data_IF_722911391354
#
_entry.id   IF_722911391354
#
_cell.length_a   1.000
_cell.length_b   1.000
_cell.length_c   1.000
_cell.angle_alpha   90.00
_cell.angle_beta   90.00
_cell.angle_gamma   90.00
#
_symmetry.space_group_name_H-M   'P 1'
#
loop_
_entity.id
_entity.type
_entity.pdbx_description
1 polymer ?
#
# COMPACT_ATOMS: atom_id res chain seq x y z
N UNK A 1 7.79 2.80 20.07
CA UNK A 1 8.83 3.22 20.89
C UNK A 1 7.98 5.03 21.03
N UNK A 2 7.14 5.03 22.08
CA UNK A 2 7.20 6.06 22.61
C UNK A 2 7.69 7.20 24.00
N UNK A 3 8.18 8.01 24.12
CA UNK A 3 8.89 8.56 24.77
C UNK A 3 8.07 10.30 25.20
N UNK A 4 8.83 11.22 26.16
CA UNK A 4 8.47 12.62 26.65
C UNK A 4 9.09 12.96 27.64
N UNK A 5 8.65 14.01 27.55
CA UNK A 5 9.40 15.09 28.69
C UNK A 5 8.97 14.38 29.97
N UNK A 6 9.38 15.01 30.89
CA UNK A 6 8.81 14.47 32.67
C UNK A 6 7.28 15.54 33.14
N UNK A 7 7.48 16.67 32.06
CA UNK A 7 6.72 17.57 32.49
C UNK A 7 5.11 17.45 30.81
N UNK A 8 4.30 17.44 30.74
CA UNK A 8 3.68 17.61 29.39
C UNK A 8 2.42 18.42 29.50
N UNK A 9 2.18 18.92 30.54
CA UNK A 9 1.01 19.53 30.68
C UNK A 9 -0.05 20.94 29.53
N UNK A 10 1.51 21.71 29.46
CA UNK A 10 1.68 22.65 28.41
C UNK A 10 1.12 21.97 27.16
N UNK A 11 2.22 20.96 26.58
CA UNK A 11 1.99 20.45 25.39
C UNK A 11 0.82 19.99 24.98
N UNK A 12 0.11 18.79 26.09
CA UNK A 12 -1.18 18.68 25.94
C UNK A 12 -2.53 19.59 25.98
N UNK A 13 -2.16 20.78 26.81
CA UNK A 13 -3.29 21.72 26.37
C UNK A 13 -3.25 22.46 25.02
N UNK A 14 -1.99 22.90 24.72
CA UNK A 14 -1.81 22.87 23.43
C UNK A 14 -2.42 22.33 21.89
N UNK A 15 -2.16 20.90 22.28
CA UNK A 15 -2.34 20.09 21.36
C UNK A 15 -3.94 19.49 21.37
N UNK A 16 -4.25 19.37 22.66
CA UNK A 16 -5.87 19.22 22.55
C UNK A 16 -6.57 20.96 21.90
N UNK A 17 -5.82 22.03 22.44
CA UNK A 17 -7.21 23.53 21.71
C UNK A 17 -6.10 23.06 19.78
N UNK A 18 -5.06 23.01 19.60
CA UNK A 18 -4.74 22.73 18.34
C UNK A 18 -5.83 22.22 17.41
N UNK A 19 -6.25 20.85 17.78
CA UNK A 19 -7.17 20.06 17.30
C UNK A 19 -8.28 20.03 17.39
N UNK A 20 -8.82 21.07 18.13
CA UNK A 20 -9.96 21.55 17.77
C UNK A 20 -10.33 22.69 16.54
N UNK A 21 -8.89 23.18 15.40
CA UNK A 21 -9.34 23.76 14.83
C UNK A 21 -8.12 23.38 13.51
N UNK A 22 -7.97 22.08 13.95
CA UNK A 22 -7.78 21.26 12.63
C UNK A 22 -8.86 20.90 11.81
N UNK A 23 -8.93 21.17 10.65
CA UNK A 23 -9.46 20.61 9.49
C UNK A 23 -9.10 19.42 8.71
N UNK A 24 -9.90 19.12 8.05
CA UNK A 24 -9.22 17.74 7.21
C UNK A 24 -8.13 18.57 5.86
N UNK A 25 -7.14 17.74 5.76
CA UNK A 25 -6.34 17.49 4.34
C UNK A 25 -7.22 17.25 3.18
N UNK A 26 -6.32 18.78 2.43
CA UNK A 26 -7.25 17.92 1.29
C UNK A 26 -6.96 17.06 0.47
N UNK A 27 -7.77 16.02 -0.09
CA UNK A 27 -7.42 14.47 -1.24
C UNK A 27 -6.96 15.21 -2.70
N UNK A 28 -5.72 15.80 -2.54
CA UNK A 28 -5.09 15.94 -3.92
C UNK A 28 -3.83 14.85 -4.58
N UNK A 29 -3.90 14.32 -4.53
CA UNK A 29 -3.31 12.41 -4.87
C UNK A 29 -4.09 12.17 -5.20
N UNK A 30 -3.80 11.11 -6.13
CA UNK A 30 -4.27 10.28 -7.15
C UNK A 30 -3.86 9.00 -6.91
N UNK A 31 -4.35 8.24 -6.46
CA UNK A 31 -3.70 6.42 -6.46
C UNK A 31 -3.97 5.91 -7.86
N UNK A 32 -3.16 5.60 -9.38
CA UNK A 32 -3.46 4.71 -10.05
C UNK A 32 -4.00 3.52 -10.27
N UNK A 33 -3.31 3.06 -9.29
CA UNK A 33 -3.79 1.63 -9.29
C UNK A 33 -5.37 0.96 -8.64
N UNK A 34 -5.88 2.15 -7.16
CA UNK A 34 -6.50 1.87 -6.81
C UNK A 34 -7.75 2.78 -7.06
N UNK A 35 -7.99 4.15 -7.82
CA UNK A 35 -8.47 4.59 -8.22
C UNK A 35 -9.36 5.63 -6.93
N UNK A 36 -8.53 5.62 -5.63
CA UNK A 36 -9.07 6.41 -5.07
C UNK A 36 -8.06 7.34 -4.93
N UNK A 37 -8.50 8.35 -4.09
CA UNK A 37 -7.85 10.13 -3.60
C UNK A 37 -7.39 9.42 -2.22
N UNK A 38 -6.10 10.58 -1.80
CA UNK A 38 -5.57 10.31 -0.87
C UNK A 38 -4.99 11.56 -0.50
N UNK A 39 -4.40 12.18 0.88
CA UNK A 39 -3.85 13.80 1.42
C UNK A 39 -2.49 13.27 1.08
N UNK A 40 -1.88 13.98 0.04
CA UNK A 40 -0.66 13.96 0.15
C UNK A 40 0.02 14.38 1.68
N UNK A 41 1.36 14.29 1.45
CA UNK A 41 2.68 14.92 2.76
C UNK A 41 2.48 16.30 2.72
N UNK A 42 2.41 17.22 1.14
CA UNK A 42 1.89 18.59 1.16
C UNK A 42 0.74 19.17 1.84
N UNK A 43 -0.61 18.23 1.42
CA UNK A 43 -1.79 18.34 2.21
C UNK A 43 -1.76 18.12 3.61
N UNK A 44 -1.27 17.60 4.18
CA UNK A 44 -1.28 17.15 5.92
C UNK A 44 -0.44 18.54 6.53
N UNK A 45 0.67 18.74 5.49
CA UNK A 45 2.04 19.72 6.16
C UNK A 45 0.86 21.25 6.28
N UNK A 46 0.79 21.12 5.19
CA UNK A 46 -0.35 22.97 5.42
C UNK A 46 -1.71 22.71 6.12
N UNK A 47 -2.47 21.68 6.46
CA UNK A 47 -3.27 21.57 7.47
C UNK A 47 -2.98 21.97 8.78
N UNK A 48 -1.75 21.01 8.96
CA UNK A 48 -1.18 21.26 10.68
C UNK A 48 -0.20 22.64 10.91
N UNK A 49 0.54 22.45 10.02
CA UNK A 49 1.50 23.30 10.38
C UNK A 49 0.74 25.26 11.02
N UNK A 50 -0.04 25.63 10.30
CA UNK A 50 -0.47 26.98 10.53
C UNK A 50 -1.44 26.64 12.06
N UNK A 51 -2.19 25.83 12.39
CA UNK A 51 -2.59 25.67 13.79
C UNK A 51 -1.59 25.49 14.76
N UNK A 52 -1.03 24.61 14.28
CA UNK A 52 0.67 24.44 15.12
C UNK A 52 0.91 25.30 15.85
N UNK A 53 1.57 26.13 14.70
CA UNK A 53 2.10 27.74 14.55
C UNK A 53 1.53 28.43 15.71
N UNK A 54 0.26 28.91 15.76
CA UNK A 54 -0.30 29.17 16.61
C UNK A 54 -0.46 29.08 17.95
N UNK A 55 -0.59 27.67 18.50
CA UNK A 55 -0.66 27.18 19.84
C UNK A 55 1.28 26.62 20.26
N UNK A 56 1.43 27.15 19.42
CA UNK A 56 3.63 27.10 19.78
C UNK A 56 3.75 25.72 19.89
N UNK A 57 3.05 24.94 18.97
CA UNK A 57 2.97 23.52 18.75
C UNK A 57 4.77 23.77 17.62
N UNK A 58 5.33 22.79 17.25
CA UNK A 58 5.89 22.41 16.70
C UNK A 58 6.31 20.81 15.97
N UNK A 59 6.56 20.41 14.58
CA UNK A 59 6.84 18.99 14.20
C UNK A 59 8.78 18.68 13.94
N UNK A 60 9.07 18.07 14.63
CA UNK A 60 10.80 17.12 13.57
C UNK A 60 10.40 16.34 13.61
N UNK A 61 10.86 15.64 12.34
CA UNK A 61 11.18 14.43 11.70
C UNK A 61 12.09 13.94 11.31
N UNK A 62 12.91 12.88 12.00
CA UNK A 62 13.91 12.77 11.45
C UNK A 62 14.60 11.32 11.11
N UNK A 63 14.55 10.95 9.93
CA UNK A 63 14.53 9.71 9.24
C UNK A 63 15.96 8.83 9.47
N UNK A 64 15.81 7.62 9.52
CA UNK A 64 16.88 7.32 9.77
C UNK A 64 16.69 6.01 9.26
N UNK A 65 18.05 5.23 8.53
CA UNK A 65 17.67 4.10 7.31
C UNK A 65 19.21 3.14 8.32
N UNK A 66 18.76 1.50 8.52
CA UNK A 66 19.35 0.18 8.92
C UNK A 66 18.94 -0.56 8.37
N UNK A 67 20.20 -1.49 8.45
CA UNK A 67 19.88 -2.95 7.87
C UNK A 67 18.52 -2.92 7.14
N UNK A 68 17.88 -2.33 6.25
CA UNK A 68 17.04 -2.57 5.04
C UNK A 68 15.62 -2.24 5.98
N UNK A 69 15.87 -1.25 7.15
CA UNK A 69 14.81 -1.28 7.69
C UNK A 69 14.71 0.49 7.52
N UNK A 70 13.25 1.35 7.08
CA UNK A 70 13.38 3.22 7.75
C UNK A 70 12.60 3.21 8.84
N UNK A 71 13.41 4.20 9.29
CA UNK A 71 13.01 4.49 10.65
C UNK A 71 12.46 6.02 10.78
N UNK A 72 11.53 6.41 11.52
CA UNK A 72 10.90 8.08 11.14
C UNK A 72 10.80 8.04 12.92
N UNK A 73 11.74 9.10 12.91
CA UNK A 73 11.33 9.81 14.63
C UNK A 73 10.90 10.96 14.09
N UNK A 74 9.58 11.00 14.99
CA UNK A 74 8.61 12.42 15.16
C UNK A 74 8.55 12.93 16.48
N UNK A 75 8.75 14.17 16.51
CA UNK A 75 9.25 14.82 17.82
C UNK A 75 7.95 16.30 17.85
N UNK A 76 6.89 15.68 18.66
CA UNK A 76 6.15 17.01 18.99
C UNK A 76 6.85 17.69 20.20
N UNK A 77 6.88 19.14 20.14
CA UNK A 77 7.56 19.95 20.50
C UNK A 77 6.38 21.30 20.69
N UNK A 78 6.27 21.74 22.51
CA UNK A 78 6.08 22.92 22.65
C UNK A 78 7.13 24.37 22.88
N UNK A 79 6.45 25.50 22.54
CA UNK A 79 7.57 26.29 23.38
C UNK A 79 7.62 26.53 24.81
N UNK A 80 7.56 25.87 25.82
CA UNK A 80 7.79 26.00 26.56
C UNK A 80 8.54 24.90 27.24
N UNK A 81 9.17 24.37 26.26
CA UNK A 81 10.10 23.22 25.93
C UNK A 81 10.15 21.49 26.74
N UNK A 82 8.56 21.73 26.96
CA UNK A 82 7.87 20.60 26.48
C UNK A 82 7.90 19.38 25.33
N UNK A 83 8.02 17.61 25.49
CA UNK A 83 8.17 17.44 24.70
C UNK A 83 7.04 15.97 24.31
N UNK A 84 7.20 15.28 23.21
CA UNK A 84 6.84 13.83 23.14
C UNK A 84 7.26 13.18 21.66
N UNK A 85 7.78 12.15 21.76
CA UNK A 85 8.05 11.97 20.49
C UNK A 85 7.58 10.27 20.23
N UNK A 86 7.33 9.74 19.18
CA UNK A 86 7.26 8.40 18.48
C UNK A 86 8.24 7.83 17.64
N UNK A 87 8.57 6.55 17.80
CA UNK A 87 9.47 5.82 16.68
C UNK A 87 8.11 5.06 15.27
N UNK A 88 8.37 5.45 13.74
CA UNK A 88 7.38 4.34 13.19
C UNK A 88 8.68 4.11 12.18
N UNK A 89 8.63 2.33 12.34
CA UNK A 89 9.58 1.67 11.42
C UNK A 89 8.93 1.18 9.51
N UNK A 90 9.13 0.49 8.67
CA UNK A 90 9.01 0.20 7.43
C UNK A 90 10.26 -0.79 7.15
N UNK A 91 10.28 -1.92 6.85
CA UNK A 91 11.22 -2.39 5.75
C UNK A 91 11.49 -1.77 4.75
N UNK A 92 11.98 -1.41 3.71
CA UNK A 92 12.16 -0.86 2.65
C UNK A 92 12.56 -2.56 1.56
N UNK A 93 11.62 -2.43 0.40
CA UNK A 93 11.20 -3.66 -0.23
C UNK A 93 12.23 -4.09 -1.40
N UNK A 94 13.27 -3.05 -1.64
CA UNK A 94 14.49 -3.36 -2.62
C UNK A 94 15.83 -2.39 -1.80
N UNK A 95 16.61 -3.40 -1.23
CA UNK A 95 17.80 -2.65 -0.59
C UNK A 95 18.57 -2.06 -2.05
N UNK A 96 18.72 -0.81 -1.60
CA UNK A 96 20.24 -0.09 -2.52
C UNK A 96 18.98 1.21 -3.34
N UNK A 97 17.56 0.60 -3.30
CA UNK A 97 16.75 1.62 -4.49
C UNK A 97 16.18 2.96 -3.48
N UNK A 98 17.38 3.99 -4.25
CA UNK A 98 17.13 5.30 -3.78
C UNK A 98 15.77 5.91 -3.85
N UNK A 99 14.37 5.62 -4.66
CA UNK A 99 13.37 5.71 -5.13
C UNK A 99 12.31 5.10 -3.75
N UNK A 100 12.84 4.11 -3.65
CA UNK A 100 11.93 2.88 -3.04
C UNK A 100 12.39 3.57 -1.03
N UNK A 101 13.57 4.16 -1.23
CA UNK A 101 13.94 5.04 -0.16
C UNK A 101 13.03 5.96 0.38
N UNK A 102 12.90 7.03 -0.39
CA UNK A 102 12.61 8.50 -0.64
C UNK A 102 11.18 7.86 -0.14
N UNK A 103 9.84 6.81 -0.75
CA UNK A 103 8.88 6.53 -1.07
C UNK A 103 8.73 6.28 0.50
N UNK A 104 9.13 5.35 1.08
CA UNK A 104 9.38 4.83 2.51
C UNK A 104 9.32 5.90 3.47
N UNK A 105 10.10 7.12 3.41
CA UNK A 105 10.29 8.46 3.54
C UNK A 105 9.02 9.24 3.62
N UNK A 106 8.69 9.95 2.29
CA UNK A 106 7.69 10.24 2.19
C UNK A 106 6.20 9.51 3.11
N UNK A 107 5.62 8.47 3.05
CA UNK A 107 5.27 7.56 3.56
C UNK A 107 5.55 7.49 5.07
N UNK A 108 6.12 7.36 5.75
CA UNK A 108 6.36 7.35 7.24
C UNK A 108 5.77 8.73 7.80
N UNK A 109 6.58 10.15 7.40
CA UNK A 109 6.46 11.14 7.42
C UNK A 109 5.12 11.74 7.36
N UNK A 110 4.27 11.38 6.21
CA UNK A 110 2.87 11.48 6.13
C UNK A 110 1.81 11.11 7.09
N UNK A 111 2.18 9.82 7.34
CA UNK A 111 1.38 9.20 8.27
C UNK A 111 1.69 9.14 10.05
N UNK A 112 2.51 9.58 10.01
CA UNK A 112 2.98 9.70 11.36
C UNK A 112 2.60 11.48 11.65
N UNK A 113 2.96 12.65 10.87
CA UNK A 113 1.82 13.99 11.09
C UNK A 113 0.87 13.66 11.06
N UNK A 114 0.10 12.89 10.54
CA UNK A 114 -1.44 12.98 10.33
C UNK A 114 -1.69 11.94 12.44
N UNK A 115 -0.99 11.03 12.22
CA UNK A 115 -1.09 10.33 13.36
C UNK A 115 -1.05 11.33 14.69
N UNK A 116 -0.03 12.15 14.82
CA UNK A 116 0.06 13.17 15.80
C UNK A 116 -0.45 14.24 15.93
N UNK A 117 -1.16 14.57 14.90
CA UNK A 117 -2.04 15.63 15.16
C UNK A 117 -3.42 14.86 14.84
N UNK A 118 -3.92 13.73 14.61
CA UNK A 118 -5.12 13.32 14.80
C UNK A 118 -6.41 13.47 13.67
N UNK A 119 -5.39 14.01 12.34
CA UNK A 119 -5.78 13.88 11.49
C UNK A 119 -6.32 12.64 10.61
N UNK A 120 -7.74 13.06 10.56
CA UNK A 120 -8.61 11.81 9.76
C UNK A 120 -8.01 11.79 8.28
N UNK A 121 -7.15 10.44 7.99
CA UNK A 121 -6.83 10.10 6.06
C UNK A 121 -7.83 9.21 5.92
N UNK A 122 -8.76 9.26 5.38
CA UNK A 122 -9.60 8.63 4.54
C UNK A 122 -9.03 7.82 3.58
N UNK A 123 -7.78 7.16 4.15
CA UNK A 123 -7.10 6.43 3.48
C UNK A 123 -7.65 4.83 3.06
N UNK A 124 -8.26 4.31 1.73
CA UNK A 124 -8.34 3.09 1.72
C UNK A 124 -6.82 1.66 1.95
N UNK A 125 -5.91 2.82 2.13
CA UNK A 125 -4.38 2.16 1.63
C UNK A 125 -3.76 1.03 2.63
N UNK A 126 -4.77 0.93 3.87
CA UNK A 126 -4.95 -0.33 4.73
C UNK A 126 -5.54 -1.40 4.48
N UNK A 127 -6.66 -1.40 3.45
CA UNK A 127 -7.17 -2.42 2.66
C UNK A 127 -6.32 -2.66 2.00
N UNK A 128 -5.58 -1.96 1.31
CA UNK A 128 -4.65 -1.92 -0.24
C UNK A 128 -3.79 -2.75 -0.16
N UNK A 129 -2.84 -2.20 1.06
CA UNK A 129 -1.41 -3.22 1.63
C UNK A 129 -1.75 -4.30 1.96
N UNK A 130 -2.79 -4.67 3.09
CA UNK A 130 -3.41 -6.39 3.57
C UNK A 130 -3.51 -6.73 2.06
N UNK A 131 -4.54 -6.40 1.03
CA UNK A 131 -4.74 -7.13 0.22
C UNK A 131 -3.78 -7.22 -0.48
N UNK A 132 -3.08 -6.23 -0.96
CA UNK A 132 -1.51 -6.72 -1.51
C UNK A 132 -0.68 -7.60 -0.66
N UNK A 133 -0.94 -7.63 0.45
CA UNK A 133 0.31 -9.26 1.68
C UNK A 133 -0.91 -10.40 1.41
N UNK A 134 -2.07 -9.50 1.18
CA UNK A 134 -2.99 -11.24 0.69
C UNK A 134 -2.76 -11.84 -0.46
N UNK A 135 -2.36 -11.21 -1.46
CA UNK A 135 -2.59 -11.42 -2.72
C UNK A 135 -0.82 -11.55 -2.67
N UNK A 136 0.25 -11.25 -2.42
CA UNK A 136 1.44 -11.97 -2.23
C UNK A 136 1.73 -13.38 -1.24
N UNK A 137 0.77 -13.29 -1.13
CA UNK A 137 0.32 -14.72 0.48
C UNK A 137 -0.15 -16.01 -0.69
N UNK A 138 -0.92 -15.10 -1.31
CA UNK A 138 -1.97 -16.31 -2.03
C UNK A 138 -1.25 -16.33 -3.77
N UNK A 139 0.13 -15.74 -3.88
CA UNK A 139 0.39 -16.81 -5.21
C UNK A 139 0.75 -17.83 -5.47
N UNK A 140 0.18 -19.01 -5.63
CA UNK A 140 0.61 -19.85 -5.61
C UNK A 140 1.83 -20.03 -6.59
N UNK A 141 2.92 -20.76 -5.65
CA UNK A 141 3.99 -20.68 -6.76
C UNK A 141 3.63 -21.25 -8.34
N UNK A 142 4.53 -20.85 -8.93
CA UNK A 142 4.62 -20.76 -11.02
C UNK A 142 4.10 -22.23 -10.85
N UNK A 143 4.06 -23.13 -10.78
CA UNK A 143 3.49 -25.06 -10.49
C UNK A 143 1.70 -24.82 -10.00
N UNK A 144 1.93 -24.03 -9.12
CA UNK A 144 0.47 -24.25 -8.29
C UNK A 144 -0.75 -23.46 -9.17
N UNK A 145 -0.41 -22.43 -9.84
CA UNK A 145 -0.88 -21.76 -10.78
C UNK A 145 -1.26 -22.68 -11.85
N UNK A 146 -0.31 -23.25 -12.28
CA UNK A 146 -0.34 -24.14 -13.45
C UNK A 146 -1.58 -25.36 -13.76
N UNK A 147 -1.06 -26.12 -12.26
CA UNK A 147 -2.09 -26.94 -11.86
C UNK A 147 -3.26 -26.79 -11.87
N UNK A 148 -3.78 -25.47 -11.30
CA UNK A 148 -4.79 -25.41 -11.04
C UNK A 148 -5.71 -24.62 -12.48
N UNK A 149 -5.18 -24.09 -13.43
CA UNK A 149 -5.43 -23.88 -14.72
C UNK A 149 -6.16 -25.61 -15.66
N UNK A 150 -5.15 -26.81 -14.98
CA UNK A 150 -5.11 -28.23 -15.67
C UNK A 150 -6.27 -28.44 -15.36
N UNK A 151 -6.52 -28.18 -14.17
CA UNK A 151 -7.53 -28.69 -13.04
C UNK A 151 -9.07 -28.07 -13.63
N UNK A 152 -8.77 -27.03 -13.72
CA UNK A 152 -10.42 -26.22 -14.29
C UNK A 152 -10.63 -27.11 -15.52
N UNK A 153 -9.68 -27.19 -16.65
CA UNK A 153 -9.72 -27.47 -17.92
C UNK A 153 -10.29 -29.30 -17.48
N UNK A 154 -9.67 -29.90 -16.70
CA UNK A 154 -10.38 -30.88 -16.52
C UNK A 154 -11.15 -31.29 -16.55
N UNK A 155 -11.91 -30.61 -14.98
CA UNK A 155 -13.51 -30.83 -15.04
C UNK A 155 -14.41 -30.03 -15.92
N UNK A 156 -13.89 -29.36 -17.00
CA UNK A 156 -14.70 -28.68 -18.25
C UNK A 156 -14.43 -29.93 -19.44
N UNK A 157 -13.93 -31.16 -19.00
CA UNK A 157 -13.71 -31.93 -20.06
C UNK A 157 -12.71 -31.30 -21.07
N UNK A 158 -11.74 -30.72 -20.52
CA UNK A 158 -10.47 -30.20 -22.11
C UNK A 158 -9.04 -30.86 -21.36
N UNK A 159 -8.38 -31.16 -22.35
CA UNK A 159 -7.07 -31.18 -22.18
C UNK A 159 -6.25 -29.78 -21.88
N UNK A 160 -5.11 -29.58 -21.68
CA UNK A 160 -4.09 -28.71 -21.51
C UNK A 160 -3.20 -28.50 -23.32
N UNK A 161 -3.48 -29.78 -23.91
CA UNK A 161 -2.87 -29.83 -24.97
C UNK A 161 -4.01 -29.32 -26.28
N UNK A 162 -5.09 -29.42 -25.93
CA UNK A 162 -6.12 -28.60 -26.30
C UNK A 162 -6.50 -27.10 -26.71
N UNK A 163 -6.09 -26.57 -24.97
CA UNK A 163 -5.34 -25.62 -24.03
C UNK A 163 -4.53 -24.78 -25.28
N UNK A 164 -3.62 -25.42 -24.93
CA UNK A 164 -1.89 -24.79 -26.03
C UNK A 164 -2.28 -24.96 -27.42
N UNK A 165 -3.43 -25.83 -28.14
CA UNK A 165 -3.22 -25.56 -29.44
C UNK A 165 -4.47 -24.07 -29.63
N UNK A 166 -5.35 -24.01 -28.88
CA UNK A 166 -6.45 -22.90 -29.28
C UNK A 166 -5.84 -21.99 -28.50
N UNK A 167 -4.39 -21.69 -27.82
CA UNK A 167 -3.74 -20.71 -27.41
C UNK A 167 -2.68 -20.24 -28.44
N UNK A 168 -2.10 -21.43 -29.38
CA UNK A 168 -1.49 -21.18 -30.34
C UNK A 168 -2.40 -20.16 -31.43
N UNK A 169 -3.37 -20.75 -32.10
CA UNK A 169 -4.40 -20.40 -32.76
C UNK A 169 -4.99 -18.79 -32.73
N UNK A 170 -4.76 -18.61 -31.43
CA UNK A 170 -5.41 -17.34 -30.88
C UNK A 170 -3.96 -16.20 -30.42
N UNK A 171 -2.89 -16.84 -31.03
CA UNK A 171 -1.36 -15.63 -31.14
C UNK A 171 -1.26 -15.68 -29.78
N UNK A 172 -1.47 -16.22 -28.72
CA UNK A 172 -1.27 -16.12 -27.12
C UNK A 172 -0.28 -17.34 -26.72
N UNK A 173 0.07 -17.08 -25.67
CA UNK A 173 1.40 -17.79 -24.95
C UNK A 173 0.24 -19.38 -24.36
N UNK A 174 1.36 -20.19 -24.88
CA UNK A 174 1.27 -21.51 -24.02
C UNK A 174 1.24 -21.62 -22.25
N UNK A 175 0.54 -22.67 -21.88
CA UNK A 175 0.51 -22.47 -20.91
C UNK A 175 1.83 -23.14 -19.81
N UNK A 176 3.27 -23.33 -20.58
CA UNK A 176 4.34 -23.44 -19.84
C UNK A 176 4.75 -22.49 -20.78
N UNK A 177 4.84 -21.12 -21.67
CA UNK A 177 5.55 -20.19 -21.89
C UNK A 177 5.46 -18.93 -20.98
N UNK A 178 3.83 -19.19 -20.43
CA UNK A 178 3.29 -18.11 -19.83
C UNK A 178 4.15 -18.07 -18.15
N UNK A 179 4.00 -16.60 -18.06
CA UNK A 179 4.63 -15.41 -16.95
C UNK A 179 3.88 -16.01 -15.85
N UNK A 180 3.97 -15.88 -14.55
CA UNK A 180 3.19 -15.85 -13.21
C UNK A 180 1.99 -14.86 -13.52
N UNK A 181 2.30 -13.50 -13.95
CA UNK A 181 1.08 -13.17 -14.21
C UNK A 181 -0.17 -13.14 -15.04
N UNK A 182 0.25 -13.61 -16.18
CA UNK A 182 -0.28 -13.76 -17.60
C UNK A 182 -1.11 -15.57 -16.63
N UNK A 183 -0.46 -16.48 -16.10
CA UNK A 183 -0.97 -17.78 -15.42
C UNK A 183 -2.40 -17.35 -14.74
N UNK A 184 -2.43 -16.14 -13.30
CA UNK A 184 -3.27 -15.89 -13.19
C UNK A 184 -4.63 -15.22 -13.84
N UNK A 185 -4.22 -14.29 -15.16
CA UNK A 185 -5.24 -14.00 -15.32
C UNK A 185 -5.85 -14.97 -16.24
N UNK A 186 -5.01 -16.01 -17.04
CA UNK A 186 -5.54 -17.06 -17.54
C UNK A 186 -6.72 -17.76 -16.81
N UNK A 187 -6.31 -17.88 -15.43
CA UNK A 187 -7.06 -18.37 -14.23
C UNK A 187 -8.35 -17.38 -14.09
N UNK A 188 -8.15 -16.43 -13.80
CA UNK A 188 -9.50 -15.68 -13.53
C UNK A 188 -10.50 -15.55 -14.51
N UNK A 189 -9.78 -15.80 -16.02
CA UNK A 189 -10.36 -15.60 -17.52
C UNK A 189 -11.60 -16.76 -17.14
N UNK A 190 -10.69 -18.14 -17.36
CA UNK A 190 -11.61 -19.23 -17.14
C UNK A 190 -12.89 -19.48 -15.88
N UNK A 191 -12.53 -19.37 -14.96
CA UNK A 191 -13.47 -19.10 -13.72
C UNK A 191 -14.42 -18.08 -13.92
N UNK A 192 -14.28 -16.96 -13.95
CA UNK A 192 -15.55 -15.96 -13.80
C UNK A 192 -15.56 -15.50 -15.43
N UNK A 193 -15.22 -15.47 -16.65
CA UNK A 193 -15.16 -15.32 -18.13
C UNK A 193 -15.61 -15.85 -19.16
N UNK A 194 -16.19 -17.10 -18.87
CA UNK A 194 -16.73 -17.71 -19.96
C UNK A 194 -14.68 -18.71 -20.63
N UNK A 195 -14.08 -18.52 -20.76
CA UNK A 195 -12.97 -18.99 -21.07
C UNK A 195 -13.15 -20.60 -21.41
N UNK A 196 -13.50 -21.13 -20.48
CA UNK A 196 -13.87 -22.58 -21.04
C UNK A 196 -14.89 -22.91 -22.41
N UNK A 197 -16.02 -21.97 -22.54
CA UNK A 197 -16.87 -22.55 -23.66
C UNK A 197 -16.01 -21.54 -24.70
N UNK A 198 -15.24 -21.00 -24.95
CA UNK A 198 -14.42 -20.11 -26.21
C UNK A 198 -13.41 -21.34 -26.53
N UNK A 199 -12.92 -21.70 -25.23
CA UNK A 199 -12.17 -22.97 -25.80
C UNK A 199 -12.80 -24.30 -26.34
N UNK A 200 -13.94 -24.87 -26.01
CA UNK A 200 -14.78 -25.86 -26.38
C UNK A 200 -15.22 -25.65 -27.46
N UNK A 201 -15.84 -24.08 -27.88
CA UNK A 201 -16.01 -23.85 -29.05
C UNK A 201 -15.24 -24.13 -30.34
N UNK A 202 -13.56 -23.73 -29.59
CA UNK A 202 -12.55 -23.92 -31.35
C UNK A 202 -12.18 -25.24 -31.13
N UNK A 203 -12.05 -26.30 -29.83
CA UNK A 203 -11.54 -27.45 -30.15
C UNK A 203 -12.81 -28.71 -30.60
N UNK A 204 -14.08 -28.53 -30.77
CA UNK A 204 -15.08 -29.88 -30.90
C UNK A 204 -14.82 -29.08 -32.57
N UNK A 205 -14.96 -30.39 -33.42
CA UNK A 205 -14.94 -30.13 -34.48
C UNK A 205 -16.30 -29.73 -35.57
#
# INVERSE_FOLDING_TARGET
>A
MYEQSEQVNELHKALADAQRHLGRADKDGKNPHYRSRYATLTSVIEAVRPVFAVHGLSIQQHPHYADGIVSLTTILGHSSGQWSRSVASVPIGKKGDSHALGSCISYLRRYSLAAVACLVQDDDDGNAAAKQQATRRALPSTQAAAARIAQELEEAGLTVEQFNIWAVDSNRATLDQMSPGQRQKCLDWLEHSGGLNVIKSHTTP
#
